data_IF_673121165556
#
_entry.id   IF_673121165556
#
_cell.length_a   1.000
_cell.length_b   1.000
_cell.length_c   1.000
_cell.angle_alpha   90.00
_cell.angle_beta   90.00
_cell.angle_gamma   90.00
#
_symmetry.space_group_name_H-M   'P 1'
#
loop_
_entity.id
_entity.type
_entity.pdbx_description
1 polymer ?
#
# COMPACT_ATOMS: atom_id res chain seq x y z
N UNK A 1 9.78 34.99 36.55
CA UNK A 1 11.04 33.79 36.86
C UNK A 1 10.43 33.32 37.39
N UNK A 2 9.70 31.83 37.14
CA UNK A 2 10.55 30.90 36.04
C UNK A 2 9.20 30.19 36.03
N UNK A 3 7.51 30.09 36.25
CA UNK A 3 6.83 28.85 35.92
C UNK A 3 6.31 29.24 33.92
N UNK A 4 6.94 30.29 33.53
CA UNK A 4 5.82 30.58 31.94
C UNK A 4 6.98 29.90 30.68
N UNK A 5 8.03 29.12 31.12
CA UNK A 5 8.59 28.39 30.02
C UNK A 5 8.09 27.00 29.84
N UNK A 6 8.00 26.18 30.76
CA UNK A 6 7.32 24.86 31.28
C UNK A 6 6.50 23.92 29.78
N UNK A 7 5.45 25.51 30.21
CA UNK A 7 4.11 25.06 29.21
C UNK A 7 4.58 25.44 27.60
N UNK A 8 5.56 25.98 27.06
CA UNK A 8 6.07 26.14 26.04
C UNK A 8 6.79 24.98 25.27
N UNK A 9 7.45 24.25 26.31
CA UNK A 9 8.34 22.81 25.63
C UNK A 9 6.75 21.82 25.61
N UNK A 10 6.06 21.63 26.48
CA UNK A 10 5.34 21.18 26.37
C UNK A 10 4.14 20.77 25.14
N UNK A 11 3.63 22.26 24.80
CA UNK A 11 2.67 22.02 23.49
C UNK A 11 4.33 22.06 22.23
N UNK A 12 5.29 21.75 22.21
CA UNK A 12 6.02 21.30 21.16
C UNK A 12 6.34 20.02 20.84
N UNK A 13 5.58 19.04 22.43
CA UNK A 13 6.05 17.43 22.51
C UNK A 13 4.54 17.49 21.87
N UNK A 14 3.80 18.02 21.67
CA UNK A 14 2.75 17.45 21.71
C UNK A 14 2.10 17.78 20.19
N UNK A 15 2.50 18.46 19.61
CA UNK A 15 2.24 19.17 18.19
C UNK A 15 2.87 18.31 16.80
N UNK A 16 4.06 17.22 17.66
CA UNK A 16 4.75 16.54 16.77
C UNK A 16 4.23 14.94 16.92
N UNK A 17 4.19 14.97 18.03
CA UNK A 17 2.96 13.45 18.37
C UNK A 17 1.78 12.75 17.34
N UNK A 18 1.13 13.90 16.94
CA UNK A 18 -0.30 13.98 16.17
C UNK A 18 0.21 13.06 14.38
N UNK A 19 1.07 13.96 14.11
CA UNK A 19 1.03 12.98 12.38
C UNK A 19 2.32 11.67 12.78
N UNK A 20 3.10 11.31 13.76
CA UNK A 20 3.17 10.01 13.95
C UNK A 20 2.47 8.58 14.34
N UNK A 21 1.46 9.22 14.96
CA UNK A 21 0.55 8.93 15.96
C UNK A 21 -0.57 7.95 14.54
N UNK A 22 -0.61 8.55 13.69
CA UNK A 22 -1.46 8.44 12.47
C UNK A 22 -0.97 7.40 11.35
N UNK A 23 0.28 7.74 11.75
CA UNK A 23 1.39 6.34 10.85
C UNK A 23 1.64 5.26 11.38
N UNK A 24 1.47 5.43 12.99
CA UNK A 24 1.27 3.87 13.40
C UNK A 24 -0.24 3.40 13.61
N UNK A 25 -0.98 4.27 13.82
CA UNK A 25 -2.71 3.62 13.95
C UNK A 25 -2.96 3.23 12.86
N UNK A 26 -2.05 2.91 11.68
CA UNK A 26 -2.75 2.37 10.07
C UNK A 26 -2.20 0.80 10.37
N UNK A 27 -1.09 0.87 11.32
CA UNK A 27 -0.38 -0.95 11.79
C UNK A 27 -1.00 -2.02 12.88
N UNK A 28 -1.26 -0.94 14.21
CA UNK A 28 -2.19 -1.21 15.09
C UNK A 28 -3.19 -0.71 15.58
N UNK A 29 -4.52 -1.23 15.72
CA UNK A 29 -5.10 -0.48 16.85
C UNK A 29 -6.79 -0.15 16.44
N UNK A 30 -7.67 -1.30 16.63
CA UNK A 30 -9.29 -0.88 16.27
C UNK A 30 -9.50 0.38 16.69
N UNK A 31 -10.42 0.98 16.17
CA UNK A 31 -11.34 2.76 16.46
C UNK A 31 -12.41 2.18 17.15
N UNK A 32 -12.67 2.33 18.36
CA UNK A 32 -13.51 2.33 19.44
C UNK A 32 -13.32 3.08 20.79
N UNK A 33 -12.78 4.15 20.62
CA UNK A 33 -13.29 5.15 21.87
C UNK A 33 -12.69 6.83 20.81
N UNK A 34 -13.67 7.16 20.31
CA UNK A 34 -13.70 8.97 20.03
C UNK A 34 -15.24 9.44 19.56
N UNK A 35 -16.13 8.55 19.69
CA UNK A 35 -17.64 9.13 19.01
C UNK A 35 -18.30 10.10 19.91
N UNK A 36 -17.96 11.44 20.38
CA UNK A 36 -18.65 12.28 20.79
C UNK A 36 -18.06 13.21 20.45
N UNK A 37 -19.12 14.11 19.54
CA UNK A 37 -19.96 15.14 19.66
C UNK A 37 -18.63 16.02 19.00
N UNK A 38 -18.53 16.12 18.28
CA UNK A 38 -17.82 17.22 16.99
C UNK A 38 -18.39 16.85 15.55
N UNK A 39 -19.89 16.79 15.26
CA UNK A 39 -20.74 17.28 14.27
C UNK A 39 -21.32 18.76 15.33
N UNK A 40 -21.07 20.00 14.18
CA UNK A 40 -21.21 21.28 14.44
C UNK A 40 -19.80 21.92 15.34
N UNK A 41 -19.26 22.33 14.90
CA UNK A 41 -18.36 24.10 14.93
C UNK A 41 -17.59 24.10 13.70
N UNK A 42 -18.18 24.66 13.21
CA UNK A 42 -17.43 25.67 11.73
C UNK A 42 -16.05 25.08 10.72
N UNK A 43 -16.73 24.40 10.03
CA UNK A 43 -15.88 24.29 8.52
C UNK A 43 -15.20 25.29 7.98
N UNK A 44 -14.50 26.49 8.32
CA UNK A 44 -13.78 27.24 7.59
C UNK A 44 -12.79 28.03 8.13
N UNK A 45 -11.83 26.95 8.27
CA UNK A 45 -10.31 26.81 8.45
C UNK A 45 -9.89 26.48 6.88
N UNK A 46 -8.80 27.63 6.19
CA UNK A 46 -8.27 27.45 5.30
C UNK A 46 -7.40 25.91 5.65
N UNK A 47 -8.00 24.77 4.45
CA UNK A 47 -7.00 23.70 4.69
C UNK A 47 -5.20 24.38 3.99
N UNK A 48 -4.23 24.34 4.72
CA UNK A 48 -3.17 24.91 3.69
C UNK A 48 -2.74 24.09 3.10
N UNK A 49 -2.90 24.32 1.88
CA UNK A 49 -1.75 24.13 0.68
C UNK A 49 -1.01 23.41 0.64
N UNK A 50 -0.15 22.37 0.06
CA UNK A 50 1.07 21.37 0.41
C UNK A 50 2.06 22.51 -0.25
N UNK A 51 2.20 23.68 -0.84
CA UNK A 51 2.53 24.53 -1.05
C UNK A 51 3.03 25.03 0.22
N UNK A 52 2.32 25.89 1.07
CA UNK A 52 2.29 26.72 2.15
C UNK A 52 3.18 25.73 3.42
N UNK A 53 3.01 24.52 3.18
CA UNK A 53 3.48 23.57 4.33
C UNK A 53 5.01 23.45 3.89
N UNK A 54 4.99 23.26 2.88
CA UNK A 54 6.65 23.28 2.20
C UNK A 54 7.55 24.49 2.51
N UNK A 55 6.68 25.47 2.73
CA UNK A 55 7.18 27.29 2.64
C UNK A 55 7.45 26.95 4.12
N UNK A 56 6.81 26.59 4.85
CA UNK A 56 7.03 26.51 6.33
C UNK A 56 8.00 25.92 6.59
N UNK A 57 8.12 24.91 6.31
CA UNK A 57 9.09 23.53 6.51
C UNK A 57 10.49 24.24 6.10
N UNK A 58 10.71 25.01 4.84
CA UNK A 58 11.85 25.29 4.20
C UNK A 58 12.44 26.38 5.76
N UNK A 59 11.69 27.61 5.72
CA UNK A 59 11.65 28.25 6.98
C UNK A 59 12.25 27.84 8.20
N UNK A 60 11.38 26.68 8.66
CA UNK A 60 11.99 25.95 10.24
C UNK A 60 13.47 25.21 10.21
N UNK A 61 13.82 24.85 8.65
CA UNK A 61 14.60 24.50 8.06
C UNK A 61 16.01 25.93 8.37
N UNK A 62 15.60 27.18 7.89
CA UNK A 62 16.40 27.82 7.91
C UNK A 62 17.03 28.15 8.91
N UNK A 63 16.65 27.67 10.03
CA UNK A 63 16.26 28.46 11.69
C UNK A 63 17.43 26.57 12.05
N UNK A 64 17.22 25.69 11.46
CA UNK A 64 17.69 24.30 12.23
C UNK A 64 18.01 23.33 10.94
N UNK A 65 19.06 24.07 10.04
CA UNK A 65 19.80 23.45 8.68
C UNK A 65 20.08 21.62 9.02
N UNK A 66 20.17 21.47 9.88
CA UNK A 66 20.89 19.90 10.13
C UNK A 66 19.83 18.90 10.85
N UNK A 67 18.67 19.90 10.53
CA UNK A 67 17.70 18.34 10.81
C UNK A 67 17.52 17.56 9.65
N UNK A 68 18.26 16.28 9.54
CA UNK A 68 17.85 15.13 9.17
C UNK A 68 16.12 14.45 8.71
N UNK A 69 15.37 14.69 9.51
CA UNK A 69 14.20 13.75 9.43
C UNK A 69 13.55 15.25 8.84
N UNK A 70 13.36 17.06 8.87
CA UNK A 70 13.10 17.89 8.04
C UNK A 70 13.64 17.64 6.72
N UNK A 71 14.72 17.83 6.41
CA UNK A 71 15.21 17.43 5.08
C UNK A 71 14.99 16.52 4.39
N UNK A 72 14.40 14.90 4.94
CA UNK A 72 14.20 14.01 4.29
C UNK A 72 12.46 14.23 4.08
N UNK A 73 12.21 14.87 5.11
CA UNK A 73 10.39 15.41 5.25
C UNK A 73 10.10 16.03 3.69
N UNK A 74 11.29 17.64 3.74
CA UNK A 74 11.13 18.19 2.59
C UNK A 74 11.48 17.30 1.07
N UNK A 75 12.30 16.90 1.19
CA UNK A 75 12.88 15.98 -0.19
C UNK A 75 11.71 15.03 -0.29
N UNK A 76 10.77 14.12 0.24
CA UNK A 76 9.78 13.54 -0.34
C UNK A 76 8.76 14.10 -0.52
N UNK A 77 8.44 15.08 0.52
CA UNK A 77 7.20 16.67 -0.28
C UNK A 77 7.16 16.71 -1.97
N UNK A 78 8.42 17.56 -1.81
CA UNK A 78 9.00 18.11 -3.04
C UNK A 78 8.81 16.97 -4.30
N UNK A 79 9.67 15.52 -4.32
CA UNK A 79 9.48 14.61 -4.91
C UNK A 79 7.91 14.36 -5.26
N UNK A 80 7.04 14.00 -4.36
CA UNK A 80 5.65 13.64 -4.49
C UNK A 80 5.14 14.66 -5.50
N UNK A 81 5.36 16.16 -5.28
CA UNK A 81 4.74 17.01 -6.46
C UNK A 81 5.42 17.42 -7.59
N UNK A 82 6.57 15.87 -7.92
CA UNK A 82 7.20 15.96 -8.84
C UNK A 82 8.03 16.88 -9.39
N UNK A 83 8.30 17.92 -7.74
CA UNK A 83 9.29 18.91 -8.05
C UNK A 83 10.66 17.87 -7.79
N UNK A 84 11.21 17.21 -8.64
CA UNK A 84 12.65 16.60 -8.50
C UNK A 84 13.56 17.33 -8.28
N UNK A 85 14.06 18.53 -8.98
CA UNK A 85 15.08 19.42 -8.48
C UNK A 85 14.99 19.44 -7.28
N UNK A 86 14.86 19.95 -6.37
CA UNK A 86 14.21 20.21 -5.15
C UNK A 86 14.28 18.80 -4.04
N UNK A 87 14.01 17.97 -4.56
CA UNK A 87 13.81 16.69 -3.67
C UNK A 87 15.24 16.39 -3.78
N UNK A 88 16.13 16.11 -5.31
CA UNK A 88 17.13 15.91 -5.00
C UNK A 88 17.94 17.01 -4.48
N UNK A 89 18.23 18.24 -4.16
CA UNK A 89 18.65 19.07 -3.06
C UNK A 89 18.31 18.62 -1.64
N UNK A 90 17.32 18.82 -1.09
CA UNK A 90 16.90 18.38 0.24
C UNK A 90 17.95 16.41 0.47
N UNK A 91 17.29 16.12 -0.14
CA UNK A 91 18.07 14.85 -0.40
C UNK A 91 19.07 14.44 -0.21
N UNK A 92 20.23 15.13 -0.78
CA UNK A 92 21.80 15.56 -0.55
C UNK A 92 22.00 16.59 0.30
N UNK A 93 21.28 16.72 1.21
CA UNK A 93 21.61 17.97 2.21
C UNK A 93 21.01 17.01 3.38
N UNK A 94 20.45 16.27 3.21
CA UNK A 94 20.18 14.95 4.18
C UNK A 94 21.32 14.06 4.55
N UNK A 95 21.80 13.32 3.19
CA UNK A 95 22.76 12.28 3.30
C UNK A 95 24.23 13.09 3.51
N UNK A 96 24.43 14.35 3.63
CA UNK A 96 25.36 15.49 3.82
C UNK A 96 25.56 14.93 5.55
N UNK A 97 24.06 15.57 5.95
CA UNK A 97 24.24 15.28 7.48
C UNK A 97 23.77 14.15 8.08
N UNK A 98 23.44 12.93 7.33
CA UNK A 98 23.42 11.81 7.79
C UNK A 98 23.99 10.90 6.77
N UNK A 99 25.33 10.90 6.38
CA UNK A 99 26.13 9.93 5.49
C UNK A 99 25.99 8.33 5.68
N UNK A 100 25.87 7.43 4.93
CA UNK A 100 25.88 6.12 4.98
C UNK A 100 24.67 5.44 5.61
N UNK A 101 23.47 6.36 4.83
CA UNK A 101 22.34 5.95 5.20
C UNK A 101 21.33 5.34 3.96
N UNK A 102 20.91 4.20 4.08
CA UNK A 102 20.55 3.38 3.26
C UNK A 102 19.11 3.70 2.22
N UNK A 103 18.35 4.20 3.55
CA UNK A 103 17.13 4.81 2.82
C UNK A 103 17.75 5.76 2.36
N UNK A 104 18.50 7.17 2.60
CA UNK A 104 18.17 8.28 2.25
C UNK A 104 19.32 8.23 0.65
N UNK A 105 20.22 7.40 0.21
CA UNK A 105 21.02 6.99 -0.97
C UNK A 105 20.22 6.46 -1.55
N UNK A 106 18.90 5.42 -1.47
CA UNK A 106 17.69 5.05 -2.20
C UNK A 106 17.44 5.85 -2.55
N UNK A 107 16.20 6.78 -1.96
CA UNK A 107 15.32 8.20 -1.99
C UNK A 107 16.30 8.97 -2.87
N UNK A 108 17.85 9.34 -2.59
CA UNK A 108 18.28 10.20 -3.60
C UNK A 108 18.65 9.85 -4.73
N UNK A 109 18.94 8.09 -4.95
CA UNK A 109 19.06 7.69 -6.41
C UNK A 109 18.23 7.96 -7.32
N UNK A 110 16.56 7.55 -6.91
CA UNK A 110 15.59 7.36 -7.23
C UNK A 110 15.15 9.32 -7.93
N UNK A 111 15.38 10.13 -6.85
CA UNK A 111 15.38 11.58 -7.15
C UNK A 111 15.87 12.00 -8.59
N UNK A 112 17.09 11.43 -8.51
CA UNK A 112 18.22 11.47 -9.26
C UNK A 112 17.96 11.13 -10.60
N UNK A 113 17.59 9.91 -10.57
CA UNK A 113 17.19 8.98 -11.93
C UNK A 113 15.89 9.65 -12.80
N UNK A 114 14.97 10.32 -12.01
CA UNK A 114 13.32 10.89 -12.05
C UNK A 114 13.98 12.32 -12.54
N UNK A 115 14.64 13.10 -12.15
CA UNK A 115 14.64 14.49 -12.61
C UNK A 115 15.16 14.85 -13.89
N UNK A 116 15.53 14.03 -14.55
CA UNK A 116 16.15 14.12 -15.94
C UNK A 116 15.15 13.03 -17.11
N UNK A 117 13.92 13.08 -16.76
CA UNK A 117 12.55 12.38 -17.37
C UNK A 117 13.12 11.01 -18.02
N UNK A 118 14.09 10.57 -17.93
CA UNK A 118 14.96 9.40 -18.51
C UNK A 118 14.43 8.30 -17.67
N UNK A 119 14.30 8.61 -16.46
CA UNK A 119 14.31 7.31 -15.46
C UNK A 119 15.14 6.46 -15.33
N UNK A 120 16.41 6.87 -16.03
CA UNK A 120 17.89 5.67 -16.12
C UNK A 120 18.17 5.93 -14.97
N UNK A 121 19.00 4.73 -14.11
CA UNK A 121 19.71 4.23 -12.72
C UNK A 121 20.75 4.75 -12.91
N UNK A 122 20.93 4.34 -14.36
CA UNK A 122 22.49 4.41 -14.11
C UNK A 122 23.55 5.73 -13.86
N UNK A 123 24.26 5.60 -14.17
CA UNK A 123 25.75 6.48 -13.66
C UNK A 123 25.74 6.84 -12.37
N UNK A 124 25.26 8.22 -11.60
CA UNK A 124 24.90 8.32 -10.42
C UNK A 124 24.14 8.02 -9.08
N UNK A 125 22.97 7.31 -9.28
CA UNK A 125 22.26 6.66 -9.61
C UNK A 125 22.44 5.51 -8.73
N UNK A 126 23.38 4.78 -9.72
CA UNK A 126 23.74 2.92 -9.64
C UNK A 126 24.75 3.39 -8.62
N UNK A 127 25.92 4.68 -7.95
CA UNK A 127 26.97 4.01 -7.38
C UNK A 127 25.88 4.55 -5.97
N UNK A 128 25.22 5.33 -5.90
CA UNK A 128 24.46 5.54 -4.53
C UNK A 128 23.27 4.10 -4.07
N UNK A 129 22.54 3.23 -5.45
CA UNK A 129 21.97 2.00 -4.91
C UNK A 129 23.21 0.97 -4.76
N UNK A 130 23.94 0.94 -5.71
CA UNK A 130 25.35 0.00 -4.94
C UNK A 130 25.67 0.20 -3.19
N UNK A 131 26.04 1.54 -2.69
CA UNK A 131 26.19 1.74 -1.87
C UNK A 131 25.02 1.95 -0.87
N UNK A 132 23.82 1.96 -0.97
CA UNK A 132 22.73 1.42 -0.52
C UNK A 132 22.28 0.04 0.28
N UNK A 133 22.88 -0.98 -1.01
CA UNK A 133 22.39 -2.04 -0.71
C UNK A 133 23.68 -2.88 0.06
N UNK A 134 24.79 -2.10 0.20
CA UNK A 134 26.11 -3.08 0.82
C UNK A 134 25.59 -2.68 2.25
N UNK A 135 24.96 -1.29 2.37
CA UNK A 135 24.97 -1.23 3.72
C UNK A 135 23.63 -1.83 4.25
N UNK A 136 22.62 -1.80 3.55
CA UNK A 136 21.44 -2.76 4.08
C UNK A 136 20.65 -3.77 3.17
N UNK A 137 21.45 -4.95 2.73
CA UNK A 137 20.69 -6.13 1.74
C UNK A 137 19.43 -5.96 2.11
N UNK A 138 18.95 -5.97 3.03
CA UNK A 138 17.19 -6.24 3.27
C UNK A 138 16.12 -4.91 3.07
N UNK A 139 17.14 -3.72 2.41
CA UNK A 139 15.99 -2.54 1.89
C UNK A 139 15.58 -3.57 0.39
N UNK A 140 14.59 -3.84 0.49
CA UNK A 140 13.64 -4.34 -0.79
C UNK A 140 13.62 -3.28 -2.24
N UNK A 141 13.38 -1.48 -1.34
CA UNK A 141 13.35 -0.76 -2.57
C UNK A 141 14.78 -0.64 -3.18
N UNK A 142 16.09 -0.52 -2.40
CA UNK A 142 17.53 -0.66 -3.07
C UNK A 142 17.82 -1.52 -4.02
N UNK A 143 17.21 -3.00 -3.00
CA UNK A 143 17.55 -4.03 -4.23
C UNK A 143 17.16 -4.33 -5.76
N UNK A 144 15.55 -3.50 -5.66
CA UNK A 144 14.61 -3.47 -6.76
C UNK A 144 15.48 -2.46 -7.92
N UNK A 145 16.01 -1.51 -7.43
CA UNK A 145 16.38 -0.35 -8.21
C UNK A 145 17.70 -0.35 -8.87
N UNK A 146 18.40 -0.84 -7.85
CA UNK A 146 19.76 -1.78 -8.32
C UNK A 146 20.03 -2.67 -9.14
N UNK A 147 18.86 -3.67 -8.77
CA UNK A 147 18.76 -4.75 -9.97
C UNK A 147 18.53 -4.04 -11.35
N UNK A 148 17.63 -3.07 -11.59
CA UNK A 148 17.38 -2.19 -12.64
C UNK A 148 18.59 -1.84 -13.52
N UNK A 149 19.55 -1.31 -12.82
CA UNK A 149 21.14 -1.10 -13.00
C UNK A 149 21.66 -2.00 -14.30
N UNK A 150 21.50 -2.96 -13.55
CA UNK A 150 21.89 -4.60 -14.61
C UNK A 150 21.55 -4.72 -15.59
N UNK A 151 19.74 -4.70 -15.05
CA UNK A 151 18.48 -5.05 -16.11
C UNK A 151 19.05 -3.96 -17.87
N UNK A 152 19.16 -2.96 -17.64
CA UNK A 152 19.38 -1.52 -18.51
C UNK A 152 20.58 -1.98 -19.09
N UNK A 153 21.65 -2.52 -18.06
CA UNK A 153 22.84 -3.09 -19.00
C UNK A 153 23.15 -4.37 -19.91
N UNK A 154 22.20 -4.92 -19.14
CA UNK A 154 21.93 -6.31 -20.23
C UNK A 154 22.49 -7.29 -19.31
N UNK A 155 22.93 -6.84 -18.00
CA UNK A 155 24.09 -7.80 -17.11
C UNK A 155 22.51 -8.75 -16.72
N UNK A 156 22.19 -9.82 -17.56
CA UNK A 156 20.78 -10.86 -16.64
C UNK A 156 21.23 -11.10 -15.67
N UNK A 157 22.71 -11.97 -15.37
CA UNK A 157 23.05 -12.82 -14.82
C UNK A 157 22.73 -12.07 -13.06
N UNK A 158 23.39 -10.99 -13.73
CA UNK A 158 23.13 -10.15 -11.76
C UNK A 158 21.96 -9.64 -11.56
N UNK A 159 21.10 -9.32 -12.29
CA UNK A 159 19.87 -9.08 -12.49
C UNK A 159 19.07 -9.64 -11.71
N UNK A 160 19.13 -11.18 -11.91
CA UNK A 160 18.61 -12.58 -11.93
C UNK A 160 18.75 -12.74 -10.14
N UNK A 161 20.31 -12.75 -9.91
CA UNK A 161 20.66 -12.67 -8.51
C UNK A 161 20.38 -12.19 -7.55
N UNK A 162 19.84 -10.61 -7.69
CA UNK A 162 19.51 -9.55 -7.02
C UNK A 162 18.00 -9.49 -6.87
N UNK A 163 16.81 -10.06 -7.59
CA UNK A 163 15.56 -10.01 -8.01
C UNK A 163 15.27 -11.28 -7.85
N UNK A 164 16.11 -12.63 -7.73
CA UNK A 164 15.58 -13.93 -6.59
C UNK A 164 16.05 -13.65 -5.61
N UNK A 165 17.13 -12.61 -5.05
CA UNK A 165 16.75 -12.71 -3.44
C UNK A 165 15.70 -12.19 -2.82
N UNK A 166 15.33 -10.57 -3.91
CA UNK A 166 13.90 -9.86 -3.51
C UNK A 166 13.01 -10.81 -3.63
N UNK A 167 12.67 -11.58 -4.40
CA UNK A 167 11.54 -12.56 -4.87
C UNK A 167 11.40 -13.66 -3.05
N UNK A 168 11.89 -13.73 -2.62
CA UNK A 168 12.35 -14.52 -1.15
C UNK A 168 11.90 -13.66 -0.25
N UNK A 169 12.51 -12.56 -0.23
CA UNK A 169 11.60 -11.45 0.65
C UNK A 169 10.61 -10.48 1.09
N UNK A 170 9.99 -10.86 -0.42
CA UNK A 170 8.73 -10.33 -0.45
C UNK A 170 7.33 -11.14 -0.16
N UNK A 171 7.08 -10.64 0.72
CA UNK A 171 5.32 -11.00 1.39
C UNK A 171 4.49 -10.96 0.90
N UNK A 172 4.32 -9.60 -0.01
CA UNK A 172 2.96 -9.16 -0.34
C UNK A 172 2.56 -10.44 -1.58
N UNK A 173 2.01 -10.57 -2.03
CA UNK A 173 2.12 -12.29 -2.96
C UNK A 173 1.57 -10.59 -4.20
N UNK A 174 0.98 -9.86 -4.10
CA UNK A 174 0.61 -8.96 -5.69
C UNK A 174 2.08 -8.72 -6.00
N UNK A 175 2.83 -8.24 -5.58
CA UNK A 175 4.30 -7.65 -5.63
C UNK A 175 5.29 -8.77 -5.84
N UNK A 176 4.90 -10.05 -5.57
CA UNK A 176 5.67 -11.31 -5.67
C UNK A 176 5.61 -11.69 -6.76
N UNK A 177 4.10 -11.70 -7.28
CA UNK A 177 3.89 -12.01 -8.91
C UNK A 177 4.12 -10.98 -10.06
N UNK A 178 4.26 -10.00 -9.17
CA UNK A 178 4.97 -8.61 -10.58
C UNK A 178 6.41 -9.68 -10.77
N UNK A 179 6.91 -9.37 -9.73
CA UNK A 179 8.44 -10.01 -9.59
C UNK A 179 8.39 -11.03 -10.34
N UNK A 180 7.85 -11.82 -10.14
CA UNK A 180 8.41 -13.51 -10.92
C UNK A 180 7.69 -13.00 -12.54
N UNK A 181 6.85 -12.30 -12.50
CA UNK A 181 7.02 -12.11 -14.29
C UNK A 181 8.27 -11.34 -15.07
N UNK A 182 9.01 -10.49 -14.15
CA UNK A 182 10.13 -9.81 -14.92
C UNK A 182 11.68 -11.17 -14.54
N UNK A 183 11.38 -11.81 -13.43
CA UNK A 183 12.33 -12.86 -13.12
C UNK A 183 12.14 -13.61 -14.36
N UNK A 184 10.83 -14.22 -14.65
CA UNK A 184 10.26 -15.34 -15.91
C UNK A 184 10.89 -14.15 -17.47
N UNK A 185 11.01 -13.44 -17.45
CA UNK A 185 11.43 -12.71 -18.84
C UNK A 185 12.67 -12.92 -18.98
N UNK A 186 13.61 -12.14 -17.98
CA UNK A 186 14.84 -12.80 -17.79
C UNK A 186 15.39 -14.28 -17.95
N UNK A 187 14.76 -15.05 -16.99
CA UNK A 187 14.89 -16.76 -17.05
C UNK A 187 14.58 -17.24 -18.77
N UNK A 188 13.70 -16.80 -19.21
CA UNK A 188 13.52 -16.92 -20.84
C UNK A 188 14.31 -16.98 -21.47
N UNK A 189 15.13 -15.28 -21.31
CA UNK A 189 16.24 -14.91 -22.32
C UNK A 189 17.64 -15.72 -21.87
N UNK A 190 17.59 -16.30 -20.43
CA UNK A 190 18.72 -17.07 -20.14
C UNK A 190 18.66 -18.61 -20.26
N UNK A 191 17.04 -19.20 -21.42
CA UNK A 191 17.00 -21.10 -20.94
C UNK A 191 16.90 -21.07 -19.94
N UNK A 192 16.42 -20.30 -19.07
CA UNK A 192 16.33 -21.12 -17.43
C UNK A 192 15.12 -21.83 -17.23
N UNK A 193 14.51 -22.65 -16.26
CA UNK A 193 12.88 -22.72 -15.82
C UNK A 193 12.32 -21.97 -15.34
N UNK A 194 11.21 -21.35 -15.99
CA UNK A 194 10.88 -20.34 -15.29
C UNK A 194 10.00 -20.70 -14.07
N UNK A 195 9.39 -19.65 -13.09
CA UNK A 195 8.94 -19.80 -12.45
C UNK A 195 7.53 -20.00 -12.36
N UNK A 196 7.28 -21.13 -11.99
CA UNK A 196 5.45 -21.04 -11.95
C UNK A 196 4.90 -20.96 -11.02
N UNK A 197 4.18 -20.02 -11.49
CA UNK A 197 2.63 -19.56 -10.36
C UNK A 197 2.52 -20.56 -9.69
N UNK A 198 2.34 -20.61 -7.81
CA UNK A 198 1.24 -21.52 -7.90
C UNK A 198 0.07 -21.65 -7.89
N UNK A 199 -0.50 -22.97 -8.60
CA UNK A 199 -1.46 -23.14 -8.97
C UNK A 199 -2.69 -23.37 -7.82
N UNK A 200 -3.17 -22.93 -7.83
CA UNK A 200 -4.55 -22.85 -6.49
C UNK A 200 -5.56 -23.51 -7.59
N UNK A 201 -6.02 -24.23 -6.14
CA UNK A 201 -7.16 -24.72 -7.19
C UNK A 201 -8.71 -24.23 -6.64
N UNK A 202 -9.33 -23.77 -7.45
CA UNK A 202 -10.33 -23.25 -6.96
C UNK A 202 -11.58 -23.57 -5.82
N UNK A 203 -11.70 -23.40 -4.91
CA UNK A 203 -12.58 -23.77 -4.25
C UNK A 203 -14.05 -23.16 -3.90
N UNK A 204 -14.43 -21.93 -4.34
CA UNK A 204 -15.33 -21.06 -4.74
C UNK A 204 -15.84 -20.49 -6.25
N UNK A 205 -17.03 -21.04 -6.50
CA UNK A 205 -17.52 -19.58 -7.31
C UNK A 205 -18.44 -19.48 -7.20
N UNK A 206 -18.48 -18.00 -7.26
CA UNK A 206 -20.13 -17.14 -7.47
C UNK A 206 -19.86 -16.15 -8.67
N UNK A 207 -21.15 -15.85 -8.65
CA UNK A 207 -21.80 -14.95 -9.35
C UNK A 207 -22.05 -13.61 -8.71
N UNK A 208 -21.91 -12.75 -8.59
CA UNK A 208 -22.56 -11.35 -7.77
C UNK A 208 -23.04 -10.64 -8.90
N UNK A 209 -24.26 -10.27 -8.20
CA UNK A 209 -25.44 -9.03 -8.57
C UNK A 209 -25.59 -8.06 -7.52
N UNK A 210 -26.02 -6.61 -8.14
CA UNK A 210 -26.80 -5.75 -7.21
C UNK A 210 -28.36 -5.80 -7.47
N UNK A 211 -28.79 -5.68 -6.74
CA UNK A 211 -30.67 -5.07 -6.59
C UNK A 211 -30.66 -4.29 -7.51
N UNK A 212 -31.87 -4.24 -8.14
CA UNK A 212 -32.62 -2.86 -8.84
C UNK A 212 -32.82 -1.63 -7.78
N UNK A 213 -33.08 -2.22 -6.65
CA UNK A 213 -33.50 -1.37 -5.90
C UNK A 213 -32.02 -1.02 -5.63
N UNK A 214 -31.17 -0.81 -5.60
CA UNK A 214 -29.68 -0.41 -5.34
C UNK A 214 -28.87 0.11 -6.35
N UNK A 215 -28.89 -0.25 -7.64
CA UNK A 215 -28.15 0.55 -8.72
C UNK A 215 -28.08 1.62 -9.10
N UNK A 216 -29.17 2.45 -8.25
CA UNK A 216 -29.53 3.50 -8.55
C UNK A 216 -28.37 4.57 -7.31
N UNK A 217 -27.92 3.62 -6.73
CA UNK A 217 -26.69 4.16 -6.03
C UNK A 217 -25.39 4.27 -6.36
N UNK A 218 -25.38 3.22 -6.99
CA UNK A 218 -24.01 3.06 -7.74
C UNK A 218 -23.88 3.36 -8.99
N UNK A 219 -24.83 3.99 -9.80
CA UNK A 219 -24.78 4.75 -10.85
C UNK A 219 -24.32 6.01 -11.03
N UNK A 220 -23.06 6.26 -11.89
CA UNK A 220 -22.19 7.02 -12.33
C UNK A 220 -20.89 7.68 -11.19
N UNK A 221 -21.01 6.48 -10.30
CA UNK A 221 -20.00 6.28 -9.50
C UNK A 221 -19.11 5.32 -9.57
N UNK A 222 -17.60 5.36 -8.93
CA UNK A 222 -16.49 4.43 -8.84
C UNK A 222 -16.87 3.34 -7.25
N UNK A 223 -16.95 2.18 -6.94
CA UNK A 223 -16.42 1.88 -5.30
C UNK A 223 -15.87 0.53 -5.54
N UNK A 224 -15.33 0.47 -4.69
CA UNK A 224 -14.72 -0.79 -4.06
C UNK A 224 -15.72 -1.89 -3.48
N UNK A 225 -15.89 -3.19 -4.45
CA UNK A 225 -16.18 -4.21 -3.82
C UNK A 225 -14.86 -5.29 -2.93
N UNK A 226 -15.77 -5.80 -2.27
CA UNK A 226 -14.93 -6.53 -1.27
C UNK A 226 -16.12 -8.18 -0.85
N UNK A 227 -15.27 -8.80 -1.55
CA UNK A 227 -16.08 -9.92 -1.89
C UNK A 227 -15.19 -11.19 -0.77
N UNK A 228 -15.88 -11.79 0.54
CA UNK A 228 -14.98 -12.48 1.78
C UNK A 228 -15.30 -13.59 1.77
N UNK A 229 -14.53 -14.27 2.76
CA UNK A 229 -14.94 -15.18 3.43
C UNK A 229 -14.55 -15.13 5.22
N UNK A 230 -15.86 -15.74 5.64
CA UNK A 230 -14.90 -15.60 7.03
C UNK A 230 -15.30 -17.23 7.55
N UNK A 231 -14.81 -17.45 9.25
CA UNK A 231 -15.09 -19.16 9.67
C UNK A 231 -16.70 -18.79 9.87
N UNK A 232 -17.35 -20.13 10.02
CA UNK A 232 -18.86 -20.24 10.68
C UNK A 232 -19.06 -20.68 12.09
N UNK A 233 -17.43 -21.09 12.73
CA UNK A 233 -17.08 -20.92 14.02
C UNK A 233 -16.45 -20.01 15.17
N UNK A 234 -16.95 -19.23 16.12
CA UNK A 234 -15.88 -18.68 16.76
C UNK A 234 -16.16 -16.69 16.73
N UNK A 235 -15.38 -16.11 16.84
CA UNK A 235 -15.34 -14.72 16.05
C UNK A 235 -15.43 -14.88 14.92
N UNK A 236 -16.34 -14.28 14.01
CA UNK A 236 -16.12 -14.41 12.75
C UNK A 236 -14.44 -13.12 11.77
N UNK A 237 -13.85 -13.96 11.94
CA UNK A 237 -12.67 -13.59 11.26
C UNK A 237 -12.56 -13.54 9.91
N UNK A 238 -12.61 -12.63 8.95
CA UNK A 238 -11.76 -13.10 7.39
C UNK A 238 -11.16 -14.10 7.41
N UNK A 239 -11.31 -15.13 6.11
CA UNK A 239 -10.28 -16.03 5.74
C UNK A 239 -9.90 -14.75 4.36
N UNK A 240 -10.03 -14.96 3.42
CA UNK A 240 -9.64 -14.83 2.21
C UNK A 240 -10.74 -13.30 2.12
N UNK A 241 -9.95 -12.37 0.92
CA UNK A 241 -10.52 -11.13 0.56
C UNK A 241 -10.46 -11.45 -1.01
N UNK A 242 -11.24 -11.15 -1.57
CA UNK A 242 -11.32 -10.32 -3.65
C UNK A 242 -11.46 -8.82 -2.94
N UNK A 243 -10.51 -8.14 -3.57
CA UNK A 243 -10.66 -6.41 -3.42
C UNK A 243 -10.96 -5.83 -5.16
N UNK A 244 -11.72 -5.43 -5.55
CA UNK A 244 -12.07 -4.75 -6.55
C UNK A 244 -12.44 -2.97 -6.96
N UNK A 245 -12.34 -2.48 -7.80
CA UNK A 245 -12.90 -1.23 -8.22
C UNK A 245 -13.98 -1.44 -9.11
N UNK A 246 -15.16 -1.61 -9.24
CA UNK A 246 -16.50 -1.55 -9.89
C UNK A 246 -16.72 -0.61 -9.94
N UNK A 247 -17.97 -0.62 -11.14
CA UNK A 247 -19.10 0.12 -11.48
C UNK A 247 -20.51 -0.24 -12.14
N UNK A 248 -21.37 -0.20 -12.30
CA UNK A 248 -22.77 -0.52 -11.86
C UNK A 248 -22.74 -1.67 -13.68
N UNK A 249 -22.19 -1.17 -14.52
CA UNK A 249 -21.45 -2.50 -15.77
C UNK A 249 -21.10 -3.41 -15.73
N UNK A 250 -19.98 -3.49 -14.42
CA UNK A 250 -19.70 -4.77 -14.09
C UNK A 250 -20.17 -5.89 -13.80
N UNK A 251 -21.70 -5.49 -13.50
CA UNK A 251 -22.93 -6.48 -12.65
C UNK A 251 -23.61 -7.13 -13.69
N UNK A 252 -24.40 -8.55 -13.93
CA UNK A 252 -23.62 -9.59 -12.89
C UNK A 252 -21.97 -10.15 -13.35
N UNK A 253 -21.23 -10.30 -12.01
CA UNK A 253 -19.90 -10.56 -12.31
C UNK A 253 -19.75 -11.93 -12.02
N UNK A 254 -18.76 -12.58 -12.23
CA UNK A 254 -18.39 -13.91 -12.48
C UNK A 254 -17.21 -14.02 -11.38
N UNK A 255 -16.71 -14.34 -10.02
CA UNK A 255 -15.58 -14.80 -9.46
C UNK A 255 -15.51 -15.98 -9.30
N UNK A 256 -14.45 -16.39 -8.63
CA UNK A 256 -13.05 -17.68 -8.45
C UNK A 256 -12.71 -17.68 -7.02
N UNK A 257 -12.83 -18.26 -5.99
CA UNK A 257 -11.73 -17.66 -4.42
C UNK A 257 -11.32 -19.27 -4.55
N UNK A 258 -9.83 -18.85 -4.19
CA UNK A 258 -8.97 -19.99 -4.22
C UNK A 258 -7.78 -20.04 -3.15
N UNK A 259 -6.81 -20.11 -2.70
CA UNK A 259 -6.09 -19.92 -1.76
C UNK A 259 -4.62 -18.74 -2.03
N UNK A 260 -5.04 -18.28 -3.33
CA UNK A 260 -4.31 -17.33 -3.68
C UNK A 260 -5.37 -15.58 -3.20
N UNK A 261 -6.29 -15.77 -2.76
CA UNK A 261 -7.16 -14.93 -1.46
C UNK A 261 -6.54 -15.06 -0.19
N UNK A 262 -5.99 -15.66 0.50
CA UNK A 262 -6.17 -15.96 1.88
C UNK A 262 -5.15 -14.50 2.15
N UNK A 263 -5.96 -14.06 3.49
CA UNK A 263 -5.16 -12.57 3.88
C UNK A 263 -4.02 -13.16 4.90
N UNK A 264 -3.79 -14.61 5.48
CA UNK A 264 -2.71 -14.69 6.51
C UNK A 264 -2.54 -15.97 5.84
N UNK A 265 -1.11 -15.91 5.34
CA UNK A 265 0.16 -17.37 4.77
C UNK A 265 -0.09 -18.74 5.52
N UNK A 266 -0.38 -18.70 6.77
CA UNK A 266 -0.64 -19.82 7.74
C UNK A 266 -2.06 -19.98 7.81
N UNK A 267 -3.06 -19.48 7.29
CA UNK A 267 -4.14 -20.19 7.50
C UNK A 267 -5.06 -19.98 6.09
N UNK A 268 -5.56 -20.65 5.70
CA UNK A 268 -5.53 -20.99 4.19
C UNK A 268 -7.06 -21.67 3.87
N UNK A 269 -8.20 -20.76 3.09
CA UNK A 269 -9.32 -21.31 2.35
C UNK A 269 -9.70 -22.52 2.38
N UNK A 270 -8.59 -23.66 1.77
CA UNK A 270 -8.67 -24.81 1.82
C UNK A 270 -8.64 -25.93 2.94
N UNK A 271 -8.23 -24.96 4.25
CA UNK A 271 -8.02 -25.61 5.20
C UNK A 271 -9.55 -25.84 6.31
N UNK A 272 -10.58 -25.18 5.43
CA UNK A 272 -11.70 -25.01 6.03
C UNK A 272 -13.14 -25.96 5.01
N UNK A 273 -14.12 -26.58 6.30
CA UNK A 273 -14.92 -27.07 5.19
C UNK A 273 -15.57 -26.40 4.98
N UNK A 274 -16.51 -25.54 5.86
CA UNK A 274 -17.32 -24.65 5.74
C UNK A 274 -16.98 -23.37 5.92
N UNK A 275 -17.23 -22.19 5.75
CA UNK A 275 -16.99 -21.09 5.41
C UNK A 275 -18.44 -19.76 5.28
N UNK A 276 -18.58 -19.01 5.53
CA UNK A 276 -19.69 -17.62 5.36
C UNK A 276 -18.74 -16.79 4.27
N UNK A 277 -19.64 -16.40 3.24
CA UNK A 277 -19.30 -16.09 2.18
C UNK A 277 -20.52 -14.74 1.74
N UNK A 278 -19.59 -13.70 1.98
CA UNK A 278 -20.28 -12.25 1.54
C UNK A 278 -20.10 -11.39 0.81
N UNK A 279 -20.69 -10.34 0.19
CA UNK A 279 -19.91 -9.36 -0.31
C UNK A 279 -20.57 -7.76 -0.10
N UNK A 280 -19.78 -6.83 -0.35
CA UNK A 280 -19.62 -5.58 0.11
C UNK A 280 -19.38 -4.36 -0.81
N UNK A 281 -20.52 -3.37 -1.14
CA UNK A 281 -19.87 -2.45 -1.98
C UNK A 281 -19.38 -1.10 -1.24
N UNK A 282 -18.18 -0.76 -0.68
CA UNK A 282 -17.59 0.42 -0.42
C UNK A 282 -17.68 1.98 -0.94
N UNK A 283 -18.28 2.64 -0.82
CA UNK A 283 -17.87 3.91 -1.39
C UNK A 283 -16.69 4.65 -1.03
N UNK A 284 -16.43 4.16 0.40
CA UNK A 284 -15.40 5.02 1.40
C UNK A 284 -14.39 4.76 0.94
N UNK A 285 -13.73 3.26 0.72
CA UNK A 285 -12.88 2.42 0.22
C UNK A 285 -12.32 1.79 1.33
N UNK A 286 -12.61 1.96 2.71
CA UNK A 286 -12.17 1.65 4.24
C UNK A 286 -12.45 -0.32 4.09
N UNK A 287 -11.51 -0.98 4.63
CA UNK A 287 -11.39 -2.41 4.66
C UNK A 287 -12.88 -3.10 5.42
N UNK A 288 -12.74 -1.97 6.50
CA UNK A 288 -14.36 -2.35 7.29
C UNK A 288 -15.58 -1.52 7.14
N UNK A 289 -16.82 -2.40 7.36
CA UNK A 289 -18.06 -2.12 6.87
C UNK A 289 -18.59 -0.77 7.54
N UNK A 290 -18.77 0.62 6.55
CA UNK A 290 -19.22 1.61 7.55
C UNK A 290 -20.52 1.93 6.66
N UNK A 291 -21.33 2.79 7.73
CA UNK A 291 -22.53 3.36 7.06
C UNK A 291 -22.68 3.82 5.92
N UNK A 292 -24.07 3.02 5.06
CA UNK A 292 -24.18 3.87 3.43
C UNK A 292 -23.43 2.08 2.47
N UNK A 293 -22.34 1.23 3.23
CA UNK A 293 -22.11 0.64 2.20
C UNK A 293 -23.32 -0.16 1.56
N UNK A 294 -23.08 -1.02 0.59
CA UNK A 294 -24.12 -1.65 -0.23
C UNK A 294 -23.29 -2.99 0.60
N UNK A 295 -24.39 -4.03 0.87
CA UNK A 295 -24.10 -5.35 1.50
C UNK A 295 -25.02 -6.33 0.97
N UNK A 296 -24.31 -7.65 0.70
CA UNK A 296 -25.18 -8.92 0.78
C UNK A 296 -26.35 -9.41 1.68
N UNK A 297 -27.09 -10.46 1.85
CA UNK A 297 -27.04 -11.46 3.05
C UNK A 297 -25.46 -12.35 2.87
N UNK A 298 -25.49 -13.01 3.81
CA UNK A 298 -24.44 -14.01 4.15
C UNK A 298 -24.81 -14.97 3.81
N UNK A 299 -23.68 -16.26 3.39
CA UNK A 299 -24.61 -17.15 3.13
C UNK A 299 -23.03 -18.26 3.53
N UNK A 300 -23.57 -19.59 3.94
CA UNK A 300 -23.08 -20.74 4.57
C UNK A 300 -22.57 -21.24 2.89
N UNK A 301 -21.27 -22.04 2.95
CA UNK A 301 -20.85 -22.76 1.97
C UNK A 301 -19.72 -23.79 2.12
N UNK A 302 -19.99 -24.58 2.05
CA UNK A 302 -19.25 -25.90 1.87
C UNK A 302 -18.15 -25.69 0.44
N UNK A 303 -17.14 -26.25 1.06
CA UNK A 303 -16.13 -25.82 0.49
C UNK A 303 -15.66 -27.39 -0.49
N UNK A 304 -15.42 -27.16 -1.97
CA UNK A 304 -15.54 -28.76 -2.54
C UNK A 304 -17.06 -28.85 -3.10
N UNK A 305 -17.79 -28.28 -3.10
CA UNK A 305 -18.89 -28.18 -4.38
C UNK A 305 -18.63 -27.40 -4.93
N UNK A 306 -19.08 -28.18 -6.40
CA UNK A 306 -18.40 -27.22 -8.00
C UNK A 306 -19.59 -25.88 -8.05
N UNK A 307 -20.38 -26.24 -7.19
CA UNK A 307 -21.40 -25.24 -7.22
C UNK A 307 -21.54 -23.73 -7.10
N UNK A 308 -22.27 -22.92 -8.43
CA UNK A 308 -21.97 -21.91 -8.58
C UNK A 308 -23.12 -21.08 -7.73
N UNK A 309 -22.72 -20.24 -6.43
CA UNK A 309 -23.12 -19.67 -5.53
C UNK A 309 -23.30 -18.11 -6.05
N UNK A 310 -24.87 -17.98 -5.99
CA UNK A 310 -25.41 -16.75 -6.14
C UNK A 310 -25.40 -16.01 -4.69
N UNK A 311 -24.49 -14.78 -5.48
CA UNK A 311 -24.99 -13.30 -4.24
C UNK A 311 -25.25 -12.19 -4.61
N UNK A 312 -26.40 -11.66 -4.48
CA UNK A 312 -27.19 -10.34 -4.39
C UNK A 312 -27.23 -9.55 -3.22
N UNK A 313 -26.36 -8.26 -3.82
CA UNK A 313 -26.35 -6.59 -2.69
C UNK A 313 -27.76 -6.25 -2.78
N UNK A 314 -28.09 -6.30 -1.73
CA UNK A 314 -29.26 -6.10 -1.42
C UNK A 314 -30.12 -5.26 -0.06
N UNK A 315 -29.35 -4.95 0.30
CA UNK A 315 -28.99 -4.10 1.66
C UNK A 315 -28.41 -3.04 1.59
N UNK A 316 -28.83 -2.09 2.31
CA UNK A 316 -27.52 -0.70 3.12
C UNK A 316 -27.53 -1.05 4.25
N UNK A 317 -25.77 -1.46 4.69
CA UNK A 317 -25.38 -1.26 6.35
C UNK A 317 -25.76 0.13 7.33
N UNK A 318 -26.96 -0.19 7.70
CA UNK A 318 -27.25 1.18 8.49
C UNK A 318 -26.19 1.50 10.11
#
# INVERSE_FOLDING_TARGET
KEENNSFKLIAVILLLALPLSLYFYTLRGTPQAMSTNIAQQNSQQPQMSLEEAVAQLEEKLKENPDDVDGQMLLARTQFSMKNYDKAVTAYRKANELAPNESVILTELAEAIALKNNKGTFLGEPEKYLAKAYELNPQNQKAIWLYGMTFYEKQDYAKTLDLWTGLYEMINDEGAKKQLAEQLNDIRSKLDMPLIKEPVYETLITATVDISESLKSHLQGKQALLYIYTKETQGMPMPVTVIKKTVQLADFPMNISMSDAQNLQPNRKLSEFKEVILGARISFSGYAMAQKGDLISKEKNISLGASDLVQILISDINQ
#
